data_IF_604599148994
#
_entry.id   IF_604599148994
#
_cell.length_a   1.000
_cell.length_b   1.000
_cell.length_c   1.000
_cell.angle_alpha   90.00
_cell.angle_beta   90.00
_cell.angle_gamma   90.00
#
_symmetry.space_group_name_H-M   'P 1'
#
loop_
_entity.id
_entity.type
_entity.pdbx_description
1 polymer ?
#
# COMPACT_ATOMS: atom_id res chain seq x y z
N UNK A 1 -14.71 -16.64 3.17
CA UNK A 1 -13.88 -17.08 1.94
C UNK A 1 -14.10 -17.32 0.52
N UNK A 2 -14.97 -18.11 0.47
CA UNK A 2 -14.75 -18.85 -1.12
C UNK A 2 -15.32 -17.46 -2.29
N UNK A 3 -16.25 -16.07 -1.57
CA UNK A 3 -16.38 -14.87 -2.47
C UNK A 3 -15.48 -14.07 -2.84
N UNK A 4 -14.12 -13.82 -1.73
CA UNK A 4 -13.64 -13.06 -1.70
C UNK A 4 -12.59 -13.80 -2.74
N UNK A 5 -12.66 -14.90 -3.02
CA UNK A 5 -11.36 -15.63 -4.54
C UNK A 5 -11.84 -15.94 -5.51
N UNK A 6 -13.34 -15.52 -5.72
CA UNK A 6 -13.91 -15.68 -6.71
C UNK A 6 -13.63 -14.19 -7.49
N UNK A 7 -13.61 -13.06 -6.87
CA UNK A 7 -13.57 -11.70 -6.41
C UNK A 7 -12.26 -11.50 -7.23
N UNK A 8 -11.22 -11.82 -6.61
CA UNK A 8 -9.43 -12.01 -7.34
C UNK A 8 -9.46 -12.77 -8.62
N UNK A 9 -10.24 -13.34 -8.42
CA UNK A 9 -10.04 -13.91 -9.70
C UNK A 9 -10.58 -13.55 -10.95
N UNK A 10 -12.00 -13.16 -10.89
CA UNK A 10 -12.20 -12.11 -11.51
C UNK A 10 -11.97 -10.68 -12.48
N UNK A 11 -10.86 -10.14 -11.14
CA UNK A 11 -9.93 -9.29 -11.12
C UNK A 11 -9.03 -9.49 -11.69
N UNK A 12 -8.40 -10.59 -11.89
CA UNK A 12 -7.26 -10.89 -12.62
C UNK A 12 -7.56 -11.59 -13.89
N UNK A 13 -8.81 -12.37 -14.27
CA UNK A 13 -9.41 -12.49 -15.36
C UNK A 13 -9.71 -11.08 -16.07
N UNK A 14 -9.79 -10.16 -15.93
CA UNK A 14 -10.09 -8.53 -16.59
C UNK A 14 -8.74 -7.87 -16.70
N UNK A 15 -7.93 -8.40 -16.43
CA UNK A 15 -5.98 -7.74 -16.09
C UNK A 15 -5.86 -8.02 -17.43
N UNK A 16 -6.01 -9.33 -17.87
CA UNK A 16 -5.20 -9.95 -19.45
C UNK A 16 -6.10 -9.91 -20.67
N UNK A 17 -6.88 -8.80 -20.64
CA UNK A 17 -8.13 -8.26 -21.69
C UNK A 17 -7.33 -7.02 -22.19
N UNK A 18 -6.69 -6.47 -21.65
CA UNK A 18 -5.98 -5.16 -22.30
C UNK A 18 -4.78 -5.13 -23.09
N UNK A 19 -4.49 -6.30 -23.58
CA UNK A 19 -3.12 -6.07 -24.39
C UNK A 19 -3.85 -6.05 -25.97
N UNK A 20 -4.08 -4.78 -26.41
CA UNK A 20 -4.29 -4.42 -27.92
C UNK A 20 -3.72 -3.30 -27.96
N UNK A 21 -2.50 -3.26 -29.01
CA UNK A 21 -1.74 -2.21 -29.30
C UNK A 21 -2.37 -1.40 -30.27
N UNK A 22 -2.34 -0.02 -29.29
CA UNK A 22 -2.76 1.17 -30.45
C UNK A 22 -1.81 1.86 -30.81
N UNK A 23 -1.42 2.91 -32.01
CA UNK A 23 -0.44 3.51 -32.46
C UNK A 23 -0.05 4.97 -31.98
N UNK A 24 1.17 5.10 -32.09
CA UNK A 24 1.62 6.44 -31.52
C UNK A 24 1.74 7.11 -32.49
N UNK A 25 0.62 8.62 -32.18
CA UNK A 25 0.69 9.52 -32.77
C UNK A 25 1.45 10.74 -31.74
N UNK A 26 1.94 11.65 -31.80
CA UNK A 26 2.25 13.19 -31.35
C UNK A 26 3.38 13.20 -30.10
N UNK A 27 4.51 13.38 -30.74
CA UNK A 27 5.69 13.69 -29.42
C UNK A 27 5.30 14.91 -28.56
N UNK A 28 4.70 15.38 -27.42
CA UNK A 28 4.77 16.16 -26.70
C UNK A 28 5.55 16.19 -25.58
N UNK A 29 6.56 17.39 -25.25
CA UNK A 29 8.14 17.23 -24.56
C UNK A 29 7.42 16.65 -23.05
N UNK A 30 8.07 15.36 -22.99
CA UNK A 30 7.60 14.25 -21.93
C UNK A 30 7.61 14.71 -20.78
N UNK A 31 8.52 15.50 -20.21
CA UNK A 31 8.56 16.36 -18.91
C UNK A 31 7.46 17.00 -18.35
N UNK A 32 6.59 17.89 -19.44
CA UNK A 32 5.83 18.89 -19.00
C UNK A 32 4.18 17.98 -18.80
N UNK A 33 4.17 16.68 -19.74
CA UNK A 33 3.08 15.86 -19.82
C UNK A 33 2.93 14.84 -18.67
N UNK A 34 4.37 14.17 -17.72
CA UNK A 34 4.43 13.63 -16.57
C UNK A 34 4.15 14.38 -15.30
N UNK A 35 3.91 15.72 -15.64
CA UNK A 35 4.22 16.17 -13.98
C UNK A 35 2.38 16.59 -13.91
N UNK A 36 1.73 16.73 -15.37
CA UNK A 36 0.36 17.17 -15.19
C UNK A 36 -0.19 16.10 -14.96
N UNK A 37 -0.20 14.87 -16.20
CA UNK A 37 -0.72 13.36 -15.76
C UNK A 37 -0.80 13.25 -14.77
N UNK A 38 0.55 12.92 -13.59
CA UNK A 38 0.55 13.08 -12.27
C UNK A 38 -0.18 13.83 -11.15
N UNK A 39 -0.22 15.00 -11.63
CA UNK A 39 -1.69 15.77 -11.21
C UNK A 39 -2.76 15.14 -11.14
N UNK A 40 -3.08 14.90 -12.20
CA UNK A 40 -4.82 14.28 -12.84
C UNK A 40 -4.49 13.73 -12.33
N UNK A 41 -3.67 12.54 -11.91
CA UNK A 41 -3.38 10.86 -11.12
C UNK A 41 -4.20 11.68 -9.55
N UNK A 42 -3.38 12.57 -9.00
CA UNK A 42 -3.45 12.60 -7.75
C UNK A 42 -5.21 13.20 -7.09
N UNK A 43 -5.60 14.28 -8.50
CA UNK A 43 -6.72 14.27 -7.79
C UNK A 43 -7.98 13.45 -8.03
N UNK A 44 -7.68 12.66 -9.08
CA UNK A 44 -8.51 11.61 -9.16
C UNK A 44 -8.88 10.36 -8.12
N UNK A 45 -7.46 10.31 -7.29
CA UNK A 45 -7.17 9.40 -6.02
C UNK A 45 -7.77 10.03 -5.10
N UNK A 46 -7.93 11.30 -4.90
CA UNK A 46 -8.23 12.23 -3.89
C UNK A 46 -9.93 12.38 -3.93
N UNK A 47 -10.59 12.27 -4.68
CA UNK A 47 -11.61 12.56 -5.57
C UNK A 47 -12.45 10.81 -4.56
N UNK A 48 -11.90 9.86 -5.27
CA UNK A 48 -12.37 8.46 -4.45
C UNK A 48 -12.23 8.27 -3.08
N UNK A 49 -11.10 8.91 -2.68
CA UNK A 49 -11.15 9.17 -0.83
C UNK A 49 -11.95 10.30 -0.44
N UNK A 50 -12.30 11.55 -0.97
CA UNK A 50 -13.16 12.41 -0.04
C UNK A 50 -14.46 12.21 -0.83
N UNK A 51 -15.43 11.28 -1.68
CA UNK A 51 -16.24 11.02 -1.51
C UNK A 51 -17.17 10.07 -0.63
N UNK A 52 -15.90 9.73 0.39
CA UNK A 52 -15.80 8.72 1.52
C UNK A 52 -16.24 9.78 2.43
N UNK A 53 -15.54 10.77 2.44
CA UNK A 53 -15.78 11.47 4.09
C UNK A 53 -17.12 12.72 3.78
N UNK A 54 -17.39 12.25 2.30
CA UNK A 54 -18.67 13.24 2.85
C UNK A 54 -20.33 12.53 2.69
N UNK A 55 -20.05 10.81 2.65
CA UNK A 55 -20.77 10.13 3.39
C UNK A 55 -20.66 10.81 5.62
N UNK A 56 -22.32 10.79 6.04
CA UNK A 56 -22.05 11.22 6.78
C UNK A 56 -21.09 10.34 8.18
N UNK A 57 -20.47 11.56 9.09
CA UNK A 57 -19.69 10.97 10.01
C UNK A 57 -19.91 10.25 11.03
N UNK A 58 -21.09 9.41 10.59
CA UNK A 58 -21.69 8.34 11.83
C UNK A 58 -22.16 7.25 11.10
N UNK A 59 -21.30 6.62 9.82
CA UNK A 59 -21.63 5.29 9.40
C UNK A 59 -20.04 5.00 9.09
N UNK A 60 -19.89 3.86 9.85
CA UNK A 60 -18.57 3.06 9.64
C UNK A 60 -18.71 2.34 8.43
N UNK A 61 -17.64 2.53 7.63
CA UNK A 61 -17.66 1.82 5.98
C UNK A 61 -17.39 0.25 6.62
N UNK A 62 -18.00 -0.35 5.62
CA UNK A 62 -17.94 -1.92 5.47
C UNK A 62 -16.72 -2.54 5.03
N UNK A 63 -16.34 -3.50 5.12
CA UNK A 63 -15.23 -4.51 4.30
C UNK A 63 -15.43 -4.51 2.94
N UNK A 64 -16.81 -4.24 2.64
CA UNK A 64 -16.61 -4.55 1.27
C UNK A 64 -16.81 -3.01 0.26
N UNK A 65 -16.86 -1.93 1.23
CA UNK A 65 -17.12 -0.73 0.88
C UNK A 65 -15.51 -0.38 1.10
N UNK A 66 -14.81 -0.99 1.93
CA UNK A 66 -13.04 -0.36 1.66
C UNK A 66 -12.54 -1.31 0.22
N UNK A 67 -13.26 -2.30 -0.17
CA UNK A 67 -12.12 -3.22 -0.82
C UNK A 67 -12.76 -2.40 -2.31
N UNK A 68 -13.72 -1.68 -2.55
CA UNK A 68 -14.15 -1.36 -3.34
C UNK A 68 -13.83 0.21 -3.78
N UNK A 69 -13.30 0.76 -2.91
CA UNK A 69 -12.47 1.85 -2.70
C UNK A 69 -10.96 1.63 -3.18
N UNK A 70 -10.54 0.84 -2.70
CA UNK A 70 -8.92 -0.28 -3.11
C UNK A 70 -8.87 -0.33 -4.61
N UNK A 71 -10.10 -0.76 -5.22
CA UNK A 71 -10.60 -1.17 -6.38
C UNK A 71 -10.34 -0.15 -7.27
N UNK A 72 -11.04 0.39 -6.95
CA UNK A 72 -11.30 2.01 -7.68
C UNK A 72 -9.58 2.64 -7.80
N UNK A 73 -9.37 2.87 -6.99
CA UNK A 73 -7.77 3.41 -6.78
C UNK A 73 -6.61 2.64 -7.15
N UNK A 74 -6.81 1.52 -7.18
CA UNK A 74 -5.74 0.51 -7.80
C UNK A 74 -5.72 0.47 -9.52
N UNK A 75 -7.41 0.66 -10.09
CA UNK A 75 -7.68 1.12 -11.30
C UNK A 75 -7.04 2.24 -11.94
N UNK A 76 -6.75 3.44 -10.93
CA UNK A 76 -6.89 4.10 -11.37
C UNK A 76 -4.95 4.42 -12.05
N UNK A 77 -4.52 3.52 -10.71
CA UNK A 77 -3.01 3.41 -10.18
C UNK A 77 -2.41 2.96 -11.88
N UNK A 78 -3.00 1.80 -12.16
CA UNK A 78 -2.97 0.94 -13.29
C UNK A 78 -3.27 1.97 -14.56
N UNK A 79 -4.00 2.34 -14.88
CA UNK A 79 -4.04 3.24 -16.01
C UNK A 79 -3.09 4.46 -15.71
N UNK A 80 -2.79 4.96 -14.82
CA UNK A 80 -1.64 5.91 -14.67
C UNK A 80 -0.09 4.94 -15.64
N UNK A 81 0.42 4.03 -15.39
CA UNK A 81 1.24 2.98 -15.73
C UNK A 81 1.32 2.38 -16.57
N UNK A 82 -0.21 2.48 -17.59
CA UNK A 82 0.06 2.35 -18.94
C UNK A 82 -0.22 2.87 -19.54
N UNK A 83 -0.65 4.73 -19.10
CA UNK A 83 -0.26 5.95 -20.10
C UNK A 83 1.64 6.32 -19.89
N UNK A 84 1.95 5.68 -18.92
CA UNK A 84 3.90 5.99 -18.65
C UNK A 84 4.38 4.61 -18.76
N UNK A 85 4.71 4.56 -19.91
CA UNK A 85 5.33 2.85 -19.69
C UNK A 85 7.20 3.27 -19.66
N UNK A 86 7.34 4.28 -19.68
CA UNK A 86 8.93 4.70 -19.63
C UNK A 86 9.23 5.18 -18.55
N UNK A 87 8.02 5.51 -17.83
CA UNK A 87 8.38 5.52 -16.07
C UNK A 87 8.37 4.37 -15.53
N UNK A 88 7.61 3.60 -16.33
CA UNK A 88 7.44 2.12 -15.44
C UNK A 88 8.45 1.61 -15.38
N UNK A 89 9.17 1.44 -15.93
CA UNK A 89 10.44 0.69 -16.78
C UNK A 89 11.91 1.35 -15.89
N UNK A 90 11.28 2.60 -15.39
CA UNK A 90 12.20 3.27 -14.44
C UNK A 90 12.24 2.65 -13.18
N UNK A 91 11.27 2.59 -12.70
CA UNK A 91 11.02 1.58 -11.25
C UNK A 91 11.78 0.85 -11.40
N UNK A 92 12.27 0.83 -10.01
CA UNK A 92 13.02 -0.30 -9.39
C UNK A 92 12.34 -2.00 -9.68
N UNK A 93 13.37 -2.72 -9.87
CA UNK A 93 12.41 -4.31 -10.26
C UNK A 93 13.36 -4.71 -8.95
N UNK A 94 12.45 -5.69 -8.37
CA UNK A 94 12.64 -6.63 -7.51
C UNK A 94 12.04 -8.23 -7.59
N UNK A 95 12.95 -9.39 -7.50
CA UNK A 95 11.85 -10.16 -7.70
C UNK A 95 10.99 -10.68 -6.48
N UNK A 96 10.40 -12.01 -6.72
CA UNK A 96 9.25 -12.16 -5.89
C UNK A 96 9.75 -12.47 -3.99
N UNK A 97 10.70 -13.16 -4.48
CA UNK A 97 11.58 -13.16 -3.00
C UNK A 97 11.98 -12.11 -1.93
N UNK A 98 12.05 -11.59 -3.15
CA UNK A 98 13.35 -9.80 -2.91
C UNK A 98 11.81 -9.19 -2.36
N UNK A 99 10.44 -9.12 -2.64
CA UNK A 99 9.47 -8.49 -2.41
C UNK A 99 8.67 -8.98 -1.06
N UNK A 100 9.27 -10.25 -1.06
CA UNK A 100 8.22 -11.01 0.63
C UNK A 100 9.59 -10.50 1.41
N UNK A 101 10.62 -10.35 1.45
CA UNK A 101 12.29 -9.77 2.41
C UNK A 101 11.27 -8.36 2.93
N UNK A 102 11.23 -7.73 1.78
CA UNK A 102 11.03 -6.37 2.05
C UNK A 102 9.36 -5.76 2.61
N UNK A 103 8.17 -6.87 2.73
CA UNK A 103 7.26 -6.68 3.02
C UNK A 103 7.33 -6.77 4.44
N UNK A 104 8.27 -7.42 4.84
CA UNK A 104 8.35 -8.55 6.10
C UNK A 104 9.47 -7.83 7.33
N UNK A 105 10.83 -7.33 6.48
CA UNK A 105 11.78 -6.22 7.09
C UNK A 105 12.11 -5.29 7.06
N UNK A 106 11.55 -4.55 8.15
CA UNK A 106 12.05 -2.80 7.67
C UNK A 106 13.38 -2.28 7.35
N UNK A 107 14.39 -2.97 7.86
CA UNK A 107 15.62 -2.65 7.75
C UNK A 107 16.33 -2.70 5.93
N UNK A 108 15.86 -4.26 5.30
CA UNK A 108 15.54 -4.35 4.35
C UNK A 108 14.93 -3.47 3.42
N UNK A 109 13.91 -3.25 3.85
CA UNK A 109 13.13 -1.96 3.01
C UNK A 109 13.98 -0.43 3.14
N UNK A 110 14.51 -0.22 4.38
CA UNK A 110 15.21 0.97 4.35
C UNK A 110 17.03 1.02 3.71
N UNK A 111 17.28 -0.34 3.60
CA UNK A 111 18.41 -0.69 2.59
C UNK A 111 18.14 -0.28 1.14
N UNK A 112 16.66 -0.58 0.76
CA UNK A 112 16.38 -0.86 -0.70
C UNK A 112 16.05 0.23 -0.90
N UNK A 113 15.71 1.53 -0.38
CA UNK A 113 14.86 2.70 -0.71
C UNK A 113 16.62 3.40 -0.40
N UNK A 114 17.29 3.24 0.44
CA UNK A 114 18.64 4.09 0.33
C UNK A 114 19.58 3.64 -1.25
N UNK A 115 19.03 2.86 -1.73
CA UNK A 115 20.37 2.27 -3.23
C UNK A 115 19.65 3.03 -4.05
N UNK A 116 18.24 2.98 -4.35
CA UNK A 116 16.96 3.13 -5.33
C UNK A 116 17.04 4.05 -5.19
N UNK A 117 16.18 5.35 -4.18
CA UNK A 117 15.90 6.71 -4.18
C UNK A 117 16.85 7.58 -3.55
N UNK A 118 16.36 9.06 -3.28
CA UNK A 118 16.89 10.12 -2.89
C UNK A 118 16.98 9.96 -1.04
N UNK A 119 18.25 10.54 -1.47
CA UNK A 119 18.04 10.76 0.76
C UNK A 119 17.08 11.41 1.05
N UNK A 120 15.97 12.23 0.39
CA UNK A 120 14.73 12.78 1.01
C UNK A 120 13.53 11.80 1.38
N UNK A 121 13.48 11.24 0.32
CA UNK A 121 12.47 9.75 0.22
C UNK A 121 13.13 8.80 1.57
N UNK A 122 14.25 8.64 1.54
CA UNK A 122 14.83 7.50 2.54
C UNK A 122 14.43 7.88 3.69
N UNK A 123 14.75 9.62 4.06
CA UNK A 123 14.62 9.91 5.31
C UNK A 123 12.90 10.16 5.65
N UNK A 124 12.19 10.22 4.38
CA UNK A 124 10.74 9.79 5.10
C UNK A 124 10.09 8.38 5.26
N UNK A 125 10.66 7.82 4.53
CA UNK A 125 10.10 6.05 4.71
C UNK A 125 10.89 5.54 5.88
N UNK A 126 12.10 6.58 6.33
CA UNK A 126 12.82 5.92 8.43
C UNK A 126 11.51 6.58 9.12
N UNK A 127 11.03 7.98 8.92
CA UNK A 127 10.44 8.32 9.91
C UNK A 127 8.99 7.97 9.86
N UNK A 128 8.37 7.04 8.65
CA UNK A 128 7.01 6.51 8.45
C UNK A 128 7.09 5.13 9.32
N UNK A 129 8.43 4.31 9.60
CA UNK A 129 8.46 2.82 9.75
C UNK A 129 8.82 3.31 11.38
N UNK A 130 8.90 4.16 11.88
CA UNK A 130 9.41 4.62 13.32
C UNK A 130 10.97 4.08 13.65
N UNK A 131 11.66 4.39 12.70
CA UNK A 131 13.46 3.72 12.79
C UNK A 131 14.03 4.27 13.20
N UNK A 132 14.41 4.32 14.59
CA UNK A 132 15.77 5.13 15.46
C UNK A 132 16.90 4.59 14.92
N UNK A 133 17.17 3.65 14.39
CA UNK A 133 17.66 2.34 13.87
C UNK A 133 18.77 3.49 13.32
N UNK A 134 20.70 3.79 13.41
CA UNK A 134 21.27 4.50 12.41
C UNK A 134 21.44 2.83 11.78
N UNK A 135 21.45 3.05 10.71
CA UNK A 135 21.29 2.60 9.22
C UNK A 135 22.80 3.01 8.70
N UNK A 136 23.85 2.53 9.14
CA UNK A 136 25.46 3.00 8.28
C UNK A 136 25.74 2.13 6.77
N UNK A 137 24.98 2.70 6.20
CA UNK A 137 24.58 2.50 4.47
C UNK A 137 25.85 3.19 4.64
N UNK A 138 26.75 2.43 3.40
CA UNK A 138 28.05 3.67 2.92
C UNK A 138 27.22 4.77 1.93
N UNK A 139 27.20 5.86 1.37
CA UNK A 139 27.04 7.12 0.83
C UNK A 139 26.47 6.32 -0.73
N UNK A 140 25.10 6.42 -0.78
CA UNK A 140 25.07 5.68 -2.33
C UNK A 140 25.38 7.06 -3.34
N UNK A 141 25.81 6.49 -4.41
CA UNK A 141 26.30 7.68 -5.50
C UNK A 141 24.90 7.66 -5.84
N UNK A 142 23.73 7.94 -5.63
CA UNK A 142 22.29 8.39 -6.37
C UNK A 142 22.29 9.96 -6.12
N UNK A 143 22.25 10.62 -7.32
CA UNK A 143 22.53 12.32 -7.85
C UNK A 143 21.31 12.62 -6.60
N UNK A 144 21.38 13.56 -5.97
CA UNK A 144 20.39 14.25 -4.94
C UNK A 144 19.59 15.01 -5.70
N UNK A 145 19.08 14.35 -7.24
CA UNK A 145 18.26 15.36 -7.89
C UNK A 145 16.83 15.52 -7.71
N UNK A 146 16.01 15.67 -6.61
CA UNK A 146 14.82 15.73 -5.89
C UNK A 146 13.65 16.18 -7.22
N UNK A 147 14.15 15.69 -8.44
CA UNK A 147 13.50 15.94 -9.54
C UNK A 147 13.05 14.83 -10.51
N UNK A 148 13.56 13.74 -9.48
CA UNK A 148 13.31 12.91 -11.02
C UNK A 148 11.99 11.82 -10.68
N UNK A 149 11.62 11.44 -11.58
CA UNK A 149 9.61 11.55 -11.55
C UNK A 149 9.10 10.59 -10.52
N UNK A 150 9.98 8.56 -10.13
CA UNK A 150 9.98 8.27 -9.05
C UNK A 150 9.63 8.86 -7.86
N UNK A 151 10.90 9.80 -7.42
CA UNK A 151 10.94 10.63 -6.06
C UNK A 151 9.43 11.59 -6.64
N UNK A 152 8.79 11.94 -6.89
CA UNK A 152 7.90 12.47 -7.41
C UNK A 152 6.60 12.00 -6.85
N UNK A 153 6.16 10.57 -7.58
CA UNK A 153 5.22 9.68 -7.66
C UNK A 153 5.55 9.01 -6.13
N UNK A 154 6.27 8.73 -5.37
CA UNK A 154 6.47 8.65 -4.21
C UNK A 154 5.94 9.39 -3.40
N UNK A 155 6.10 10.40 -3.34
CA UNK A 155 5.66 11.70 -2.66
C UNK A 155 4.44 11.75 -2.48
N UNK A 156 3.92 11.56 -4.27
CA UNK A 156 2.48 11.80 -4.31
C UNK A 156 1.56 10.71 -3.75
N UNK A 157 1.94 9.29 -3.84
CA UNK A 157 1.61 8.38 -3.89
C UNK A 157 1.46 7.93 -2.03
N UNK A 158 2.57 8.50 -1.65
CA UNK A 158 2.42 8.26 0.23
C UNK A 158 1.60 9.39 0.92
N UNK A 159 1.25 10.42 0.33
CA UNK A 159 0.23 11.10 0.77
C UNK A 159 -1.42 10.57 0.64
N UNK A 160 -1.53 9.89 -1.03
CA UNK A 160 -2.48 9.31 -0.78
C UNK A 160 -2.93 8.32 0.14
N UNK A 161 -1.73 7.37 -0.02
CA UNK A 161 -1.68 6.11 0.94
C UNK A 161 -1.79 6.59 2.48
N UNK A 162 -1.42 7.29 3.01
CA UNK A 162 -1.95 8.07 4.39
C UNK A 162 -3.03 8.62 4.15
N UNK A 163 -3.86 8.70 3.62
CA UNK A 163 -4.88 9.22 3.70
C UNK A 163 -6.05 7.47 3.45
N UNK A 164 -5.49 6.93 2.65
CA UNK A 164 -5.93 5.37 2.66
C UNK A 164 -5.97 4.73 4.12
N UNK A 165 -4.29 4.66 4.43
CA UNK A 165 -4.77 4.27 6.08
C UNK A 165 -5.40 4.76 6.96
N UNK A 166 -6.05 6.08 6.91
CA UNK A 166 -6.97 6.65 7.83
C UNK A 166 -8.64 5.70 7.44
N UNK A 167 -8.51 5.65 6.27
CA UNK A 167 -9.42 5.24 6.05
C UNK A 167 -9.87 3.64 6.29
N UNK A 168 -8.78 2.69 6.07
CA UNK A 168 -8.29 1.40 7.02
C UNK A 168 -8.42 1.65 8.28
N UNK A 169 -7.87 2.01 9.08
CA UNK A 169 -7.67 2.01 10.64
C UNK A 169 -9.03 2.99 10.79
N UNK A 170 -10.07 3.98 10.25
CA UNK A 170 -11.27 4.17 11.11
C UNK A 170 -12.49 3.42 10.79
N UNK A 171 -12.39 2.64 9.52
CA UNK A 171 -12.98 1.89 9.23
C UNK A 171 -13.51 0.56 10.21
N UNK A 172 -14.48 -0.03 9.83
CA UNK A 172 -14.92 -1.32 10.63
C UNK A 172 -13.97 -2.25 11.12
N UNK A 173 -12.81 -2.51 11.02
CA UNK A 173 -11.81 -3.26 11.63
C UNK A 173 -11.66 -2.91 13.13
N UNK A 174 -11.59 -2.06 13.54
CA UNK A 174 -11.86 -1.71 15.03
C UNK A 174 -12.81 -2.31 15.51
N UNK A 175 -14.12 -2.91 14.74
CA UNK A 175 -15.17 -4.08 15.61
C UNK A 175 -14.00 -5.60 16.04
N UNK A 176 -12.90 -5.48 15.49
CA UNK A 176 -12.39 -6.80 15.62
C UNK A 176 -11.65 -6.47 17.08
N UNK A 177 -11.98 -5.43 17.45
CA UNK A 177 -11.25 -4.96 18.88
C UNK A 177 -12.23 -5.67 20.01
N UNK A 178 -11.63 -7.18 20.81
CA UNK A 178 -12.82 -7.62 21.64
C UNK A 178 -12.99 -6.77 22.64
N UNK A 179 -14.21 -6.76 23.11
CA UNK A 179 -15.19 -5.65 24.15
C UNK A 179 -14.64 -6.08 25.16
N UNK A 180 -13.33 -5.32 25.93
CA UNK A 180 -12.49 -5.81 26.79
C UNK A 180 -12.96 -5.59 28.20
N UNK A 181 -14.22 -6.23 28.60
CA UNK A 181 -14.58 -6.09 30.04
C UNK A 181 -13.09 -5.96 30.92
N UNK A 182 -12.64 -5.18 31.74
CA UNK A 182 -11.48 -5.05 32.87
C UNK A 182 -11.75 -6.43 33.85
N UNK A 183 -12.59 -6.58 34.09
CA UNK A 183 -12.67 -7.87 35.09
C UNK A 183 -11.99 -9.16 35.52
N UNK A 184 -11.86 -9.78 33.94
CA UNK A 184 -11.44 -11.26 34.02
C UNK A 184 -10.48 -11.65 32.80
N UNK A 185 -9.66 -10.22 32.84
CA UNK A 185 -8.65 -10.86 31.52
C UNK A 185 -7.77 -11.40 32.19
N UNK A 186 -6.66 -12.95 31.29
CA UNK A 186 -5.62 -13.36 31.45
C UNK A 186 -4.75 -12.52 30.93
N UNK A 187 -3.61 -11.73 32.10
CA UNK A 187 -3.06 -10.48 31.68
C UNK A 187 -2.46 -10.91 29.69
N UNK A 188 -1.78 -11.98 30.13
CA UNK A 188 -0.67 -12.63 29.19
C UNK A 188 -1.60 -12.85 27.82
N UNK A 189 -2.82 -12.83 27.74
CA UNK A 189 -3.71 -13.53 26.25
C UNK A 189 -4.08 -11.34 25.90
N UNK A 190 -4.52 -10.64 26.51
CA UNK A 190 -4.13 -9.34 26.42
C UNK A 190 -2.97 -8.94 25.93
N UNK A 191 -1.98 -8.96 26.58
CA UNK A 191 -0.47 -8.87 25.93
C UNK A 191 0.09 -9.42 24.27
N UNK A 192 -0.36 -10.40 24.46
CA UNK A 192 -0.06 -11.08 22.78
C UNK A 192 -0.96 -10.56 21.75
N UNK A 193 -2.23 -10.45 22.13
CA UNK A 193 -3.12 -10.12 21.50
C UNK A 193 -2.58 -8.63 21.26
N UNK A 194 -2.06 -7.75 21.92
CA UNK A 194 -1.98 -6.39 21.73
C UNK A 194 -0.90 -5.90 20.40
N UNK A 195 0.60 -7.26 21.03
CA UNK A 195 1.42 -7.50 20.53
C UNK A 195 1.15 -7.57 18.49
N UNK A 196 0.44 -8.91 18.56
CA UNK A 196 -0.19 -9.18 17.23
C UNK A 196 -0.88 -7.62 16.69
N UNK A 197 -1.84 -7.06 17.06
CA UNK A 197 -2.63 -6.06 16.66
C UNK A 197 -1.41 -5.19 15.95
N UNK A 198 -0.34 -4.71 16.55
CA UNK A 198 1.11 -3.85 16.85
C UNK A 198 1.71 -4.19 15.53
N UNK A 199 1.77 -5.52 15.38
CA UNK A 199 2.22 -6.18 14.16
C UNK A 199 1.61 -5.95 12.99
N UNK A 200 -0.11 -6.34 12.66
CA UNK A 200 -0.61 -6.21 11.47
C UNK A 200 -0.58 -4.77 11.55
N UNK A 201 -0.71 -3.69 12.08
CA UNK A 201 -0.29 -2.62 11.97
C UNK A 201 1.13 -1.98 10.99
N UNK A 202 2.21 -2.73 11.79
CA UNK A 202 3.49 -2.66 11.23
C UNK A 202 3.83 -2.61 9.94
N UNK A 203 2.55 -4.25 9.77
CA UNK A 203 3.09 -4.20 8.10
C UNK A 203 2.13 -3.68 7.07
N UNK A 204 0.80 -3.64 7.60
CA UNK A 204 0.14 -2.01 6.71
C UNK A 204 0.85 -1.33 6.11
N UNK A 205 1.64 -0.64 7.11
CA UNK A 205 2.54 0.61 7.11
C UNK A 205 3.20 0.25 5.70
N UNK A 206 4.20 -0.96 6.71
CA UNK A 206 5.53 -1.20 5.28
C UNK A 206 4.92 -1.41 3.55
N UNK A 207 3.81 -2.17 3.62
CA UNK A 207 3.12 -2.65 2.02
C UNK A 207 2.64 -1.17 2.04
N UNK A 208 1.48 0.18 2.38
CA UNK A 208 1.35 1.28 2.06
C UNK A 208 2.88 1.81 1.33
N UNK A 209 3.79 1.61 1.97
CA UNK A 209 5.11 2.17 1.86
C UNK A 209 5.41 1.92 0.21
N UNK A 210 5.53 0.22 0.37
CA UNK A 210 6.14 -0.17 -0.85
C UNK A 210 5.40 -0.07 -1.75
N UNK A 211 4.03 0.25 -2.01
CA UNK A 211 3.11 0.73 -2.73
C UNK A 211 2.95 1.62 -3.21
N UNK A 212 3.53 2.96 -2.13
CA UNK A 212 3.99 4.60 -2.48
C UNK A 212 5.49 4.31 -3.14
N UNK A 213 6.28 3.29 -3.23
CA UNK A 213 7.28 3.06 -4.15
C UNK A 213 7.21 2.79 -5.80
N UNK A 214 5.99 2.13 -5.63
CA UNK A 214 5.81 1.64 -7.22
C UNK A 214 6.37 0.73 -7.09
N UNK A 215 6.97 -0.21 -6.34
CA UNK A 215 8.44 -1.35 -6.68
C UNK A 215 7.24 -2.31 -7.28
N UNK A 216 8.03 -2.89 -8.60
CA UNK A 216 7.66 -3.95 -9.42
C UNK A 216 7.83 -5.54 -9.19
N UNK A 217 6.98 -6.42 -9.02
CA UNK A 217 7.78 -7.62 -9.22
C UNK A 217 7.58 -8.00 -10.04
N UNK A 218 8.80 -9.14 -10.65
CA UNK A 218 8.63 -10.04 -12.24
C UNK A 218 9.04 -9.13 -13.71
N UNK A 219 8.46 -9.75 -14.89
CA UNK A 219 8.80 -9.06 -15.66
C UNK A 219 7.49 -7.91 -16.02
N UNK A 220 7.47 -7.11 -15.49
CA UNK A 220 6.94 -5.32 -15.85
C UNK A 220 6.48 -5.25 -17.14
N UNK A 221 6.16 -6.06 -18.26
CA UNK A 221 5.84 -6.09 -19.52
C UNK A 221 4.30 -5.24 -19.54
N UNK A 222 3.67 -5.53 -18.52
CA UNK A 222 2.37 -4.96 -18.66
C UNK A 222 2.05 -4.58 -16.76
N UNK A 223 1.75 -3.87 -16.43
CA UNK A 223 1.75 -2.51 -15.65
C UNK A 223 0.80 -3.26 -14.61
N UNK A 224 1.81 -4.46 -14.00
CA UNK A 224 0.95 -5.08 -12.63
C UNK A 224 1.75 -4.70 -11.26
N UNK A 225 0.57 -3.98 -10.67
CA UNK A 225 0.88 -3.74 -9.70
C UNK A 225 1.58 -4.53 -8.74
N UNK A 226 2.47 -4.60 -8.30
CA UNK A 226 3.57 -5.39 -7.41
C UNK A 226 2.57 -5.69 -6.04
N UNK A 227 2.21 -4.44 -5.19
CA UNK A 227 1.49 -4.66 -4.01
C UNK A 227 -0.06 -3.88 -4.44
N UNK A 228 -1.47 -4.76 -4.56
CA UNK A 228 -2.19 -3.46 -4.19
C UNK A 228 -2.63 -3.11 -3.25
N UNK A 229 -3.70 -1.93 -3.04
CA UNK A 229 -4.52 -1.43 -2.08
C UNK A 229 -5.09 -2.32 -1.41
N UNK A 230 -6.35 -2.78 -2.36
CA UNK A 230 -7.31 -3.89 -1.70
C UNK A 230 -6.42 -4.97 -1.54
N UNK A 231 -5.23 -5.84 -1.52
CA UNK A 231 -4.75 -6.56 -0.88
C UNK A 231 -4.20 -6.26 0.65
N UNK A 232 -3.62 -5.34 0.38
CA UNK A 232 -3.38 -4.55 1.70
C UNK A 232 -4.37 -3.97 2.92
N UNK A 233 -6.15 -3.98 2.27
CA UNK A 233 -6.85 -3.73 3.23
C UNK A 233 -7.20 -5.21 3.23
N UNK A 234 -7.39 -6.18 2.48
CA UNK A 234 -7.55 -7.85 2.87
C UNK A 234 -6.98 -8.25 4.07
N UNK A 235 -5.51 -8.01 3.64
CA UNK A 235 -4.33 -8.76 4.79
C UNK A 235 -4.22 -7.94 5.96
N UNK A 236 -4.47 -6.75 6.09
CA UNK A 236 -5.00 -6.07 7.53
C UNK A 236 -5.78 -6.59 8.45
N UNK A 237 -7.18 -6.79 7.39
CA UNK A 237 -8.25 -7.04 7.82
C UNK A 237 -8.26 -8.75 8.39
N UNK A 238 -7.37 -9.27 7.85
CA UNK A 238 -7.86 -10.89 7.80
C UNK A 238 -7.04 -11.40 9.25
N UNK A 239 -5.30 -10.43 9.43
CA UNK A 239 -4.33 -10.36 10.45
C UNK A 239 -5.36 -9.97 11.56
N UNK A 240 -5.96 -8.82 11.70
CA UNK A 240 -6.59 -8.09 13.24
C UNK A 240 -7.70 -9.25 13.29
N UNK A 241 -8.54 -10.08 12.74
CA UNK A 241 -9.23 -11.44 12.53
C UNK A 241 -8.53 -12.22 13.27
N UNK A 242 -7.66 -12.53 13.07
CA UNK A 242 -6.72 -13.63 13.53
C UNK A 242 -6.06 -13.45 14.30
N UNK A 243 -6.11 -12.31 15.32
CA UNK A 243 -5.09 -11.64 16.62
C UNK A 243 -6.88 -11.84 17.60
N UNK A 244 -7.95 -11.66 17.13
CA UNK A 244 -8.99 -11.58 17.74
C UNK A 244 -9.29 -13.13 18.19
N UNK A 245 -9.18 -13.80 17.04
CA UNK A 245 -9.62 -15.13 17.40
C UNK A 245 -8.45 -15.88 18.37
N UNK A 246 -7.12 -15.72 18.04
CA UNK A 246 -5.97 -16.32 19.26
C UNK A 246 -6.44 -15.92 20.43
N UNK A 247 -7.23 -14.18 21.08
CA UNK A 247 -7.67 -13.81 22.11
C UNK A 247 -8.76 -14.23 22.78
N UNK A 248 -9.77 -14.73 21.58
CA UNK A 248 -11.09 -15.25 22.02
C UNK A 248 -10.61 -16.63 23.06
N UNK A 249 -9.48 -17.99 21.79
CA UNK A 249 -9.33 -19.29 21.99
C UNK A 249 -8.60 -18.88 23.90
N UNK A 250 -7.73 -18.25 23.71
CA UNK A 250 -6.86 -17.85 24.78
C UNK A 250 -7.51 -17.54 25.88
N UNK A 251 -8.86 -16.83 26.03
CA UNK A 251 -9.40 -16.70 27.08
C UNK A 251 -10.42 -17.74 27.23
N UNK A 252 -10.27 -18.98 26.90
CA UNK A 252 -11.37 -19.95 27.22
C UNK A 252 -12.92 -19.29 26.75
N UNK A 253 -13.16 -18.72 26.22
CA UNK A 253 -14.53 -17.96 25.17
C UNK A 253 -14.60 -18.64 23.73
N UNK A 254 -15.21 -19.77 23.78
CA UNK A 254 -15.74 -20.87 22.92
C UNK A 254 -17.43 -20.33 22.34
#
# INVERSE_FOLDING_TARGET
>A
MKNVMILLLAVLAMLNVACTKTEVSGCKSSKQSFNEDLSSYVMKQKEILHGLKTRSASTTLTSEEVAAIAIKMDSVTLKFYNEHPEFVNSLPKVSEEQMEVLKENSDSLLTFVQRNYSEEVFNIVKEDLGSDRFILLEPSNISSAGDVPRDKFFKANLEINRDFKEVITDSTYLNFRPIIQESNKRKECYSTYKIKVDNCYSTMVRNLLLASLGVCSGPCAGAVLSISLLYIASDYNQCLYNAAEFYKLCNGNN
#
